data_IF_555948440105
#
_entry.id   IF_555948440105
#
_cell.length_a   1.000
_cell.length_b   1.000
_cell.length_c   1.000
_cell.angle_alpha   90.00
_cell.angle_beta   90.00
_cell.angle_gamma   90.00
#
_symmetry.space_group_name_H-M   'P 1'
#
loop_
_entity.id
_entity.type
_entity.pdbx_description
1 polymer ?
#
# COMPACT_ATOMS: atom_id res chain seq x y z
N UNK A 1 25.56 -45.69 -8.17
CA UNK A 1 26.56 -46.62 -8.57
C UNK A 1 26.95 -47.22 -7.45
N UNK A 2 27.40 -46.13 -6.23
CA UNK A 2 28.27 -46.81 -5.08
C UNK A 2 26.80 -48.18 -4.27
N UNK A 3 25.43 -47.90 -4.46
CA UNK A 3 24.92 -49.13 -3.80
C UNK A 3 24.48 -50.14 -4.75
N UNK A 4 24.70 -49.74 -5.91
CA UNK A 4 24.35 -51.33 -6.61
C UNK A 4 25.94 -51.85 -6.93
N UNK A 5 27.24 -51.75 -7.03
CA UNK A 5 28.36 -52.10 -6.74
C UNK A 5 28.03 -52.87 -5.61
N UNK A 6 27.92 -52.43 -4.08
CA UNK A 6 27.89 -53.25 -3.13
C UNK A 6 27.04 -54.13 -2.66
N UNK A 7 25.50 -54.08 -3.60
CA UNK A 7 25.02 -55.08 -3.63
C UNK A 7 25.22 -56.30 -4.81
N UNK A 8 26.02 -55.84 -5.56
CA UNK A 8 26.35 -56.65 -6.20
C UNK A 8 27.72 -57.88 -5.58
N UNK A 9 28.48 -57.21 -5.05
CA UNK A 9 29.94 -57.89 -3.85
C UNK A 9 29.40 -58.55 -2.98
N UNK A 10 27.73 -57.95 -2.03
CA UNK A 10 27.46 -58.75 -1.32
C UNK A 10 26.64 -59.94 -2.30
N UNK A 11 26.25 -60.12 -3.12
CA UNK A 11 25.15 -61.16 -3.65
C UNK A 11 26.73 -62.57 -4.08
N UNK A 12 27.91 -61.82 -4.65
CA UNK A 12 29.22 -62.68 -4.73
C UNK A 12 29.67 -63.41 -3.67
N UNK A 13 29.60 -62.60 -2.33
CA UNK A 13 30.54 -63.08 -1.56
C UNK A 13 29.91 -64.32 -0.44
N UNK A 14 28.23 -64.50 -1.08
CA UNK A 14 27.82 -65.65 -0.25
C UNK A 14 27.87 -67.27 -1.28
N UNK A 15 28.65 -66.92 -2.68
CA UNK A 15 29.03 -68.33 -3.18
C UNK A 15 30.37 -69.05 -2.47
N UNK A 16 30.60 -70.43 -2.70
CA UNK A 16 31.12 -71.15 -2.61
C UNK A 16 32.66 -70.99 -3.60
N UNK A 17 33.67 -71.19 -3.24
CA UNK A 17 35.07 -71.29 -3.99
C UNK A 17 34.59 -72.20 -5.53
N UNK A 18 33.69 -73.08 -5.70
CA UNK A 18 33.56 -73.86 -6.68
C UNK A 18 32.62 -73.57 -7.70
N UNK A 19 31.14 -72.83 -6.97
CA UNK A 19 30.29 -71.88 -7.79
C UNK A 19 31.24 -70.79 -8.31
N UNK A 20 32.03 -70.12 -7.91
CA UNK A 20 32.41 -69.22 -8.48
C UNK A 20 33.09 -69.36 -9.53
N UNK A 21 33.96 -70.34 -9.75
CA UNK A 21 34.84 -71.04 -10.62
C UNK A 21 33.83 -71.49 -11.96
N UNK A 22 32.61 -72.22 -11.52
CA UNK A 22 31.36 -72.62 -12.45
C UNK A 22 31.25 -70.94 -12.83
N UNK A 23 30.72 -70.08 -12.31
CA UNK A 23 30.06 -68.57 -12.87
C UNK A 23 31.52 -68.20 -13.69
N UNK A 24 32.55 -67.80 -13.32
CA UNK A 24 33.82 -67.51 -14.35
C UNK A 24 34.13 -68.61 -15.69
N UNK A 25 33.61 -69.65 -15.32
CA UNK A 25 34.08 -70.37 -16.84
C UNK A 25 33.00 -70.79 -17.49
N UNK A 26 31.64 -70.10 -17.28
CA UNK A 26 30.62 -70.01 -18.36
C UNK A 26 29.73 -68.86 -18.00
N UNK A 27 29.87 -68.16 -19.22
CA UNK A 27 29.51 -66.89 -20.03
C UNK A 27 28.36 -66.39 -19.64
N UNK A 28 27.29 -67.46 -19.81
CA UNK A 28 26.04 -67.21 -19.72
C UNK A 28 25.24 -67.36 -18.76
N UNK A 29 26.02 -68.37 -17.44
CA UNK A 29 25.50 -67.94 -16.19
C UNK A 29 26.26 -67.03 -15.52
N UNK A 30 27.27 -66.05 -15.70
CA UNK A 30 27.91 -65.07 -15.49
C UNK A 30 26.32 -63.63 -16.33
N UNK A 31 26.17 -63.58 -17.06
CA UNK A 31 25.36 -62.77 -17.83
C UNK A 31 24.19 -62.88 -17.12
N UNK A 32 23.03 -64.02 -16.98
CA UNK A 32 21.69 -64.32 -16.49
C UNK A 32 22.17 -63.57 -15.37
N UNK A 33 23.31 -63.36 -13.96
CA UNK A 33 23.11 -62.83 -12.97
C UNK A 33 23.72 -61.49 -12.89
N UNK A 34 24.35 -60.82 -14.36
CA UNK A 34 24.44 -59.70 -14.37
C UNK A 34 22.72 -59.11 -14.64
N UNK A 35 22.46 -59.75 -15.16
CA UNK A 35 20.80 -59.43 -15.92
C UNK A 35 20.09 -59.66 -14.96
N UNK A 36 20.09 -59.96 -13.62
CA UNK A 36 19.49 -60.38 -12.35
C UNK A 36 19.63 -58.44 -11.49
N UNK A 37 21.02 -58.27 -11.60
CA UNK A 37 21.58 -56.99 -10.59
C UNK A 37 21.38 -56.26 -11.63
N UNK A 38 21.00 -55.91 -12.73
CA UNK A 38 19.94 -54.85 -13.44
C UNK A 38 18.62 -54.48 -13.72
N UNK A 39 17.72 -56.02 -13.58
CA UNK A 39 16.34 -55.70 -13.12
C UNK A 39 15.96 -54.59 -12.60
N UNK A 40 16.34 -54.74 -11.28
CA UNK A 40 15.65 -53.51 -10.20
C UNK A 40 16.62 -51.91 -10.62
N UNK A 41 16.95 -51.84 -11.37
CA UNK A 41 17.82 -50.33 -11.96
C UNK A 41 16.91 -50.43 -13.42
N UNK A 42 16.23 -51.68 -13.85
CA UNK A 42 15.51 -50.97 -14.67
C UNK A 42 14.10 -50.82 -14.61
N UNK A 43 13.54 -51.01 -13.46
CA UNK A 43 12.43 -50.93 -12.50
C UNK A 43 12.39 -49.31 -12.23
N UNK A 44 13.71 -49.22 -11.52
CA UNK A 44 13.82 -48.07 -11.33
C UNK A 44 13.95 -47.06 -12.03
N UNK A 45 14.78 -47.03 -13.34
CA UNK A 45 14.52 -46.36 -14.63
C UNK A 45 13.24 -46.06 -15.21
N UNK A 46 12.02 -47.33 -15.49
CA UNK A 46 10.92 -47.35 -16.04
C UNK A 46 10.41 -46.09 -14.90
N UNK A 47 10.46 -46.37 -13.33
CA UNK A 47 9.47 -45.77 -12.54
C UNK A 47 9.71 -43.84 -12.84
N UNK A 48 10.90 -43.82 -12.52
CA UNK A 48 11.32 -42.51 -13.22
C UNK A 48 11.04 -41.64 -14.17
N UNK A 49 11.28 -42.55 -15.44
CA UNK A 49 10.68 -41.91 -16.56
C UNK A 49 8.98 -41.96 -16.62
N UNK A 50 8.47 -43.00 -16.08
CA UNK A 50 6.59 -42.66 -15.93
C UNK A 50 6.64 -41.86 -15.21
N UNK A 51 7.25 -41.22 -13.72
CA UNK A 51 6.90 -40.17 -13.18
C UNK A 51 7.54 -38.78 -14.05
N UNK A 52 8.33 -38.62 -14.42
CA UNK A 52 8.78 -37.64 -15.62
C UNK A 52 7.56 -36.87 -16.34
N UNK A 53 7.41 -38.28 -17.41
CA UNK A 53 6.13 -38.19 -18.33
C UNK A 53 5.02 -37.44 -17.76
N UNK A 54 4.76 -38.01 -16.79
CA UNK A 54 3.47 -38.15 -15.98
C UNK A 54 3.25 -36.43 -15.06
N UNK A 55 4.67 -35.82 -14.87
CA UNK A 55 4.88 -34.52 -14.39
C UNK A 55 5.01 -33.43 -15.56
N UNK A 56 5.67 -34.15 -16.77
CA UNK A 56 5.45 -33.33 -18.11
C UNK A 56 4.01 -32.97 -18.48
N UNK A 57 3.47 -34.13 -18.15
CA UNK A 57 1.80 -34.01 -19.09
C UNK A 57 1.19 -33.22 -18.13
N UNK A 58 1.19 -32.91 -16.67
CA UNK A 58 0.90 -32.23 -15.99
C UNK A 58 1.21 -30.72 -16.24
N UNK A 59 2.22 -30.43 -16.09
CA UNK A 59 2.67 -29.29 -16.61
C UNK A 59 2.05 -29.20 -18.09
N UNK A 60 2.00 -29.55 -19.15
CA UNK A 60 1.51 -29.59 -20.35
C UNK A 60 -0.01 -29.07 -19.83
N UNK A 61 -1.02 -29.96 -19.19
CA UNK A 61 -2.17 -29.16 -18.73
C UNK A 61 -2.56 -28.34 -18.46
N UNK A 62 -1.53 -27.72 -17.49
CA UNK A 62 -1.61 -26.52 -16.96
C UNK A 62 -1.23 -24.96 -17.93
N UNK A 63 -0.90 -25.48 -18.97
CA UNK A 63 -0.32 -24.55 -20.09
C UNK A 63 -1.49 -23.59 -20.70
N UNK A 64 -2.97 -24.03 -21.06
CA UNK A 64 -3.45 -23.33 -21.59
C UNK A 64 -4.07 -22.23 -20.64
N UNK A 65 -4.35 -23.15 -19.34
CA UNK A 65 -4.75 -22.50 -18.31
C UNK A 65 -4.09 -21.16 -17.77
N UNK A 66 -2.95 -21.14 -18.03
CA UNK A 66 -2.04 -20.20 -17.87
C UNK A 66 -2.04 -19.21 -18.59
N UNK A 67 -1.83 -19.60 -20.47
CA UNK A 67 -1.90 -18.66 -21.30
C UNK A 67 -3.30 -17.59 -21.12
N UNK A 68 -4.67 -18.59 -20.78
CA UNK A 68 -5.75 -17.66 -20.80
C UNK A 68 -5.73 -16.24 -19.51
N UNK A 69 -5.42 -16.98 -18.27
CA UNK A 69 -5.13 -16.28 -17.13
C UNK A 69 -4.31 -14.87 -17.32
N UNK A 70 -3.03 -14.88 -18.25
CA UNK A 70 -2.53 -14.05 -18.66
C UNK A 70 -3.00 -13.29 -19.16
N UNK A 71 -3.63 -13.64 -20.20
CA UNK A 71 -4.23 -12.72 -21.82
C UNK A 71 -5.25 -12.17 -20.50
N UNK A 72 -6.20 -12.59 -19.62
CA UNK A 72 -7.26 -11.79 -19.50
C UNK A 72 -6.80 -10.64 -17.72
N UNK A 73 -5.13 -11.21 -17.33
CA UNK A 73 -4.96 -9.89 -16.62
C UNK A 73 -4.06 -9.03 -17.86
N UNK A 74 -3.60 -8.84 -18.77
CA UNK A 74 -3.45 -8.16 -19.80
C UNK A 74 -4.48 -7.17 -20.45
N UNK A 75 -5.72 -7.80 -20.55
CA UNK A 75 -6.72 -7.14 -20.44
C UNK A 75 -7.51 -6.30 -19.80
N UNK A 76 -7.31 -6.82 -18.51
CA UNK A 76 -7.85 -5.85 -17.42
C UNK A 76 -6.81 -4.58 -16.90
N UNK A 77 -5.52 -4.85 -17.00
CA UNK A 77 -4.87 -4.28 -17.29
C UNK A 77 -4.76 -2.61 -18.13
N UNK A 78 -5.09 -3.42 -19.47
CA UNK A 78 -5.16 -2.35 -20.13
C UNK A 78 -6.66 -1.40 -20.17
N UNK A 79 -7.53 -2.17 -19.61
CA UNK A 79 -8.91 -1.45 -19.51
C UNK A 79 -8.63 -0.72 -17.88
N UNK A 80 -7.93 -0.73 -17.07
CA UNK A 80 -7.56 0.05 -15.82
C UNK A 80 -6.61 1.27 -16.70
N UNK A 81 -5.86 1.02 -17.42
CA UNK A 81 -4.86 2.10 -17.79
C UNK A 81 -5.94 3.19 -18.74
N UNK A 82 -7.32 2.40 -19.52
CA UNK A 82 -7.68 3.23 -20.25
C UNK A 82 -9.01 4.27 -19.26
N UNK A 83 -9.56 3.32 -18.52
CA UNK A 83 -10.16 4.40 -17.33
C UNK A 83 -9.05 5.55 -16.34
N UNK A 84 -8.04 5.04 -16.30
CA UNK A 84 -7.14 5.87 -15.27
C UNK A 84 -7.19 7.33 -16.30
N UNK A 85 -6.82 6.92 -17.65
CA UNK A 85 -6.71 8.29 -18.78
C UNK A 85 -8.10 8.72 -18.59
N UNK A 86 -9.07 8.20 -19.00
CA UNK A 86 -10.58 8.96 -18.71
C UNK A 86 -10.96 9.87 -17.65
N UNK A 87 -10.27 9.18 -15.99
CA UNK A 87 -10.87 9.74 -14.90
C UNK A 87 -9.66 10.96 -14.93
N UNK A 88 -8.37 10.81 -15.41
CA UNK A 88 -7.59 11.84 -15.89
C UNK A 88 -7.36 13.13 -16.35
N UNK A 89 -8.36 12.91 -17.85
CA UNK A 89 -9.10 13.62 -18.66
C UNK A 89 -10.23 14.37 -17.87
N UNK A 90 -11.09 13.95 -17.38
CA UNK A 90 -12.29 14.55 -16.67
C UNK A 90 -12.01 15.37 -15.28
N UNK A 91 -10.62 14.90 -14.44
CA UNK A 91 -10.42 15.63 -13.53
C UNK A 91 -9.73 17.25 -14.36
N UNK A 92 -9.12 16.77 -15.57
CA UNK A 92 -8.04 18.16 -16.21
C UNK A 92 -9.34 18.93 -16.92
N UNK A 93 -10.84 19.02 -17.26
CA UNK A 93 -11.47 19.41 -17.75
C UNK A 93 -12.07 20.04 -16.69
N UNK A 94 -12.89 19.24 -15.22
CA UNK A 94 -12.94 20.24 -14.03
C UNK A 94 -12.12 20.95 -13.88
N UNK A 95 -10.95 21.02 -13.56
CA UNK A 95 -10.15 21.68 -12.97
C UNK A 95 -9.74 23.05 -14.09
N UNK A 96 -9.58 22.91 -15.54
CA UNK A 96 -9.86 24.03 -15.96
C UNK A 96 -11.31 24.83 -16.14
N UNK A 97 -12.12 24.22 -16.12
CA UNK A 97 -13.78 24.98 -15.32
C UNK A 97 -13.64 25.59 -14.27
N UNK A 98 -12.57 24.80 -12.99
CA UNK A 98 -12.79 25.54 -11.96
C UNK A 98 -11.75 27.07 -11.68
N UNK A 99 -10.52 26.95 -12.80
CA UNK A 99 -9.55 27.81 -12.60
C UNK A 99 -10.22 29.01 -13.68
N UNK A 100 -11.36 29.11 -14.02
CA UNK A 100 -12.03 30.48 -14.50
C UNK A 100 -11.38 31.87 -13.62
N UNK A 101 -12.14 31.36 -12.38
CA UNK A 101 -11.88 32.01 -11.26
C UNK A 101 -11.79 31.77 -9.70
N UNK A 102 -10.68 31.60 -8.88
CA UNK A 102 -10.71 30.92 -7.88
C UNK A 102 -11.66 31.71 -6.85
N UNK A 103 -12.25 30.77 -5.77
CA UNK A 103 -13.48 31.40 -5.48
C UNK A 103 -13.27 32.46 -4.43
N UNK A 104 -12.05 32.23 -3.56
CA UNK A 104 -11.05 33.38 -2.62
C UNK A 104 -11.04 34.32 -3.46
N UNK A 105 -10.53 34.14 -4.47
CA UNK A 105 -10.25 35.72 -5.76
C UNK A 105 -11.25 36.26 -5.46
N UNK A 106 -12.49 35.86 -6.06
CA UNK A 106 -13.68 36.39 -6.09
C UNK A 106 -14.50 36.97 -5.36
N UNK A 107 -14.04 36.43 -3.61
CA UNK A 107 -14.43 36.55 -2.68
C UNK A 107 -14.05 38.12 -2.20
N UNK A 108 -12.55 38.15 -2.86
CA UNK A 108 -11.45 39.79 -2.64
C UNK A 108 -12.06 40.60 -3.04
N UNK A 109 -12.30 40.17 -4.12
CA UNK A 109 -12.71 41.51 -5.05
C UNK A 109 -14.48 41.80 -5.13
N UNK A 110 -15.09 40.57 -4.60
CA UNK A 110 -16.56 41.14 -3.86
C UNK A 110 -16.40 42.29 -2.32
N UNK A 111 -15.38 41.70 -1.94
CA UNK A 111 -14.99 42.49 -0.60
C UNK A 111 -14.32 43.76 -0.88
N UNK A 112 -13.85 44.12 -2.14
CA UNK A 112 -13.10 45.45 -2.30
C UNK A 112 -14.37 46.06 -2.63
N UNK A 113 -14.87 45.87 -3.64
CA UNK A 113 -16.31 46.55 -4.58
C UNK A 113 -16.85 46.97 -3.61
N UNK A 114 -17.60 46.07 -2.66
CA UNK A 114 -18.51 46.25 -1.00
C UNK A 114 -17.54 47.80 -0.01
N UNK A 115 -16.15 47.52 0.05
CA UNK A 115 -15.41 48.79 0.36
C UNK A 115 -15.18 50.40 0.20
N UNK A 116 -15.56 49.78 -1.24
CA UNK A 116 -14.99 51.14 -2.30
C UNK A 116 -16.67 51.73 -2.55
N UNK A 117 -18.00 50.93 -2.38
CA UNK A 117 -19.04 51.12 -2.63
C UNK A 117 -19.81 51.97 -1.04
N UNK A 118 -18.85 51.33 0.23
CA UNK A 118 -18.95 51.95 1.59
C UNK A 118 -18.39 53.54 1.27
N UNK A 119 -17.34 53.45 1.28
CA UNK A 119 -16.68 54.80 0.63
C UNK A 119 -16.92 55.98 -0.11
N UNK A 120 -17.98 54.96 -1.13
CA UNK A 120 -18.63 55.98 -1.81
C UNK A 120 -19.92 56.63 -1.31
N UNK A 121 -20.53 56.24 -0.40
CA UNK A 121 -21.49 56.57 0.52
C UNK A 121 -21.08 57.32 1.75
N UNK A 122 -20.40 57.16 2.16
CA UNK A 122 -19.53 58.44 3.22
C UNK A 122 -19.35 59.57 2.69
N UNK A 123 -18.78 59.74 1.33
CA UNK A 123 -18.29 60.52 0.12
C UNK A 123 -19.26 61.23 0.28
N UNK A 124 -20.81 61.03 -0.18
CA UNK A 124 -22.02 61.40 -0.24
C UNK A 124 -22.46 62.40 0.73
N UNK A 125 -22.24 61.76 1.88
CA UNK A 125 -22.82 62.16 3.37
C UNK A 125 -22.19 63.42 3.83
N UNK A 126 -20.58 63.32 3.39
CA UNK A 126 -19.36 64.91 3.70
C UNK A 126 -19.84 66.03 2.68
N UNK A 127 -20.38 65.56 1.47
CA UNK A 127 -21.05 66.37 0.68
C UNK A 127 -21.83 66.86 1.00
N UNK A 128 -22.92 66.28 2.02
CA UNK A 128 -24.09 66.94 2.43
C UNK A 128 -23.57 67.82 3.60
N UNK A 129 -22.49 67.68 4.12
CA UNK A 129 -22.12 67.55 5.42
C UNK A 129 -21.70 69.30 5.00
N UNK A 130 -20.77 69.20 4.28
CA UNK A 130 -20.19 70.57 3.73
C UNK A 130 -21.27 71.00 2.86
N UNK A 131 -22.53 71.12 3.11
CA UNK A 131 -22.98 71.88 2.59
C UNK A 131 -23.12 72.04 0.62
N UNK A 132 -22.31 71.00 0.05
CA UNK A 132 -22.03 70.86 -1.38
C UNK A 132 -23.42 70.17 -2.11
N UNK A 133 -24.60 69.31 -1.10
CA UNK A 133 -25.18 68.89 -1.52
C UNK A 133 -26.79 69.34 -1.03
N UNK A 134 -27.92 69.52 -1.66
CA UNK A 134 -29.54 69.53 -1.04
C UNK A 134 -29.90 68.67 -0.43
N UNK A 135 -30.72 69.12 0.13
CA UNK A 135 -31.21 67.52 1.23
C UNK A 135 -32.01 66.66 -0.07
N UNK A 136 -32.49 66.56 -1.20
CA UNK A 136 -33.05 66.34 -2.15
C UNK A 136 -32.30 65.56 -2.54
N UNK A 137 -31.10 65.50 -3.37
CA UNK A 137 -30.26 65.44 -3.74
C UNK A 137 -29.60 64.59 -3.13
N UNK A 138 -28.98 64.12 -1.74
CA UNK A 138 -28.65 63.51 -0.81
C UNK A 138 -29.43 62.18 -0.40
N UNK A 139 -30.51 62.29 -0.44
CA UNK A 139 -31.58 61.27 -0.35
C UNK A 139 -31.25 60.14 -1.29
N UNK A 140 -31.48 60.79 -2.62
CA UNK A 140 -31.63 60.32 -3.72
C UNK A 140 -30.58 59.00 -3.91
N UNK A 141 -29.11 59.72 -3.96
CA UNK A 141 -28.09 59.51 -4.02
C UNK A 141 -27.51 58.36 -3.14
N UNK A 142 -27.48 58.95 -1.83
CA UNK A 142 -27.11 57.88 -0.40
C UNK A 142 -27.86 56.71 -0.61
N UNK A 143 -29.52 56.84 -0.55
CA UNK A 143 -30.43 55.65 -0.42
C UNK A 143 -29.73 54.25 -1.85
N UNK A 144 -29.45 55.04 -2.73
CA UNK A 144 -29.19 54.31 -3.83
C UNK A 144 -27.76 53.85 -3.55
N UNK A 145 -26.47 54.78 -3.07
CA UNK A 145 -25.50 53.58 -2.70
C UNK A 145 -25.20 53.22 -1.71
N UNK A 146 -26.24 53.64 -0.17
CA UNK A 146 -26.13 52.09 0.42
C UNK A 146 -27.19 51.23 0.29
N UNK A 147 -27.51 51.61 -0.77
CA UNK A 147 -28.61 49.62 -0.82
C UNK A 147 -27.31 48.86 -2.10
N UNK A 148 -26.87 49.73 -2.56
CA UNK A 148 -25.61 48.72 -3.29
C UNK A 148 -24.80 48.30 -2.54
N UNK A 149 -24.39 49.24 -1.34
CA UNK A 149 -22.97 48.63 -0.27
C UNK A 149 -23.51 47.57 0.23
N UNK A 150 -24.83 47.72 1.12
CA UNK A 150 -25.41 46.47 1.34
C UNK A 150 -25.91 45.07 0.59
N UNK A 151 -26.18 45.21 0.02
CA UNK A 151 -26.31 44.49 -1.26
C UNK A 151 -24.91 43.47 -1.48
N UNK A 152 -23.63 44.07 -1.69
CA UNK A 152 -22.74 43.77 -1.96
C UNK A 152 -21.83 43.02 -0.43
N UNK A 153 -22.05 43.82 0.44
CA UNK A 153 -21.77 43.04 1.57
C UNK A 153 -22.81 42.10 1.91
N UNK A 154 -23.47 41.48 2.01
CA UNK A 154 -24.42 40.53 1.80
C UNK A 154 -24.12 39.57 1.14
N UNK A 155 -23.96 39.97 -0.16
CA UNK A 155 -23.20 39.17 -1.09
C UNK A 155 -21.86 38.16 -0.43
N UNK A 156 -21.05 39.01 -0.63
CA UNK A 156 -19.72 38.62 0.61
C UNK A 156 -19.61 37.88 1.38
N UNK A 157 -21.01 38.15 2.49
CA UNK A 157 -21.24 36.89 3.54
C UNK A 157 -21.21 36.10 3.28
N UNK A 158 -22.67 35.84 2.21
CA UNK A 158 -22.94 34.58 1.88
C UNK A 158 -22.11 33.54 1.09
N UNK A 159 -21.43 34.21 0.01
CA UNK A 159 -20.27 33.46 -0.58
C UNK A 159 -19.18 33.08 0.68
N UNK A 160 -18.75 34.20 1.62
CA UNK A 160 -17.75 33.51 2.25
C UNK A 160 -18.41 32.29 3.39
N UNK A 161 -19.41 32.57 3.81
CA UNK A 161 -20.46 31.02 4.52
C UNK A 161 -20.64 29.84 3.38
N UNK A 162 -20.58 30.19 1.96
CA UNK A 162 -20.35 28.67 1.15
C UNK A 162 -19.14 28.13 1.46
N UNK A 163 -18.53 28.96 1.03
CA UNK A 163 -17.07 28.48 0.76
C UNK A 163 -16.45 27.96 1.97
N UNK A 164 -17.51 28.61 3.64
CA UNK A 164 -16.39 27.44 5.09
C UNK A 164 -17.19 26.16 4.76
N UNK A 165 -18.64 26.34 4.26
CA UNK A 165 -19.68 24.87 4.05
C UNK A 165 -19.21 23.65 3.36
N UNK A 166 -18.86 24.46 1.84
CA UNK A 166 -17.78 23.48 1.17
C UNK A 166 -16.73 22.59 1.02
N UNK A 167 -15.94 24.06 2.16
CA UNK A 167 -14.09 23.21 2.96
C UNK A 167 -14.35 21.76 3.64
N UNK A 168 -15.68 21.43 4.43
CA UNK A 168 -16.15 20.81 5.47
C UNK A 168 -16.51 19.60 4.51
N UNK A 169 -16.79 19.47 3.52
CA UNK A 169 -17.77 18.47 2.95
C UNK A 169 -16.60 17.43 1.74
N UNK A 170 -15.50 18.37 1.36
CA UNK A 170 -14.89 17.79 0.02
C UNK A 170 -13.31 16.48 0.70
N UNK A 171 -13.15 16.59 2.16
CA UNK A 171 -12.21 15.65 2.86
C UNK A 171 -12.74 14.41 2.92
N UNK A 172 -13.69 13.77 2.53
CA UNK A 172 -14.13 12.47 2.10
C UNK A 172 -13.90 11.65 0.89
N UNK A 173 -13.99 12.32 -0.09
CA UNK A 173 -14.02 11.65 -0.93
C UNK A 173 -13.19 11.31 -2.56
N UNK A 174 -12.00 11.56 -2.48
CA UNK A 174 -10.97 10.94 -3.93
C UNK A 174 -10.05 10.92 -3.64
N UNK A 175 -9.32 10.60 -2.23
CA UNK A 175 -8.06 10.55 -1.84
C UNK A 175 -7.82 8.97 -1.72
N UNK A 176 -8.73 8.03 -2.03
CA UNK A 176 -8.16 6.14 -1.94
C UNK A 176 -7.36 5.73 -3.31
N UNK A 177 -6.39 5.94 -3.62
CA UNK A 177 -5.74 4.86 -3.97
C UNK A 177 -6.17 4.61 -5.84
N UNK A 178 -6.09 5.23 -6.49
CA UNK A 178 -5.54 5.43 -7.63
C UNK A 178 -3.61 5.62 -8.13
N UNK A 179 -3.09 4.32 -7.33
CA UNK A 179 -1.95 4.43 -7.91
C UNK A 179 -1.60 3.33 -9.04
N UNK A 180 -1.27 3.21 -10.28
CA UNK A 180 -0.67 2.44 -11.70
C UNK A 180 0.04 1.39 -10.86
N UNK A 181 -0.44 0.16 -10.69
CA UNK A 181 0.76 -1.19 -10.90
C UNK A 181 1.45 -0.44 -12.00
N UNK A 182 2.92 -0.81 -11.69
CA UNK A 182 3.77 -0.79 -13.22
C UNK A 182 4.36 -2.34 -12.78
N UNK A 183 4.33 -3.75 -14.05
CA UNK A 183 4.57 -4.61 -14.07
C UNK A 183 6.63 -4.52 -14.01
N UNK A 184 7.45 -5.09 -12.70
CA UNK A 184 8.55 -5.23 -12.80
C UNK A 184 9.41 -6.65 -13.46
N UNK A 185 9.94 -6.17 -14.49
CA UNK A 185 10.67 -7.07 -15.21
C UNK A 185 12.19 -8.00 -13.89
N UNK A 186 12.03 -9.22 -14.09
CA UNK A 186 12.58 -10.09 -13.68
C UNK A 186 13.43 -9.91 -13.04
N UNK A 187 14.40 -10.33 -11.61
CA UNK A 187 15.38 -10.62 -11.63
C UNK A 187 15.29 -10.79 -9.83
N UNK A 188 15.46 -12.50 -9.52
CA UNK A 188 15.87 -12.63 -8.22
C UNK A 188 15.32 -12.78 -7.22
N UNK A 189 14.64 -14.00 -6.39
CA UNK A 189 14.48 -14.14 -5.08
C UNK A 189 14.51 -12.92 -3.97
N UNK A 190 12.95 -12.45 -3.77
CA UNK A 190 12.92 -12.77 -1.96
C UNK A 190 11.43 -12.50 -1.87
N UNK A 191 10.58 -13.01 -0.91
CA UNK A 191 9.33 -13.24 -0.43
C UNK A 191 8.92 -11.93 0.16
N UNK A 192 7.97 -11.66 -0.36
CA UNK A 192 6.50 -10.67 0.41
C UNK A 192 6.47 -9.45 -0.11
N UNK A 193 5.45 -8.20 -0.26
CA UNK A 193 5.56 -7.02 -0.28
C UNK A 193 5.51 -6.46 0.57
N UNK A 194 7.07 -5.45 0.67
CA UNK A 194 7.11 -4.14 1.90
C UNK A 194 6.53 -3.41 1.87
N UNK A 195 5.64 -3.64 2.80
CA UNK A 195 4.63 -1.86 3.22
C UNK A 195 5.12 -0.80 3.07
N UNK A 196 4.55 0.66 3.09
CA UNK A 196 4.61 2.03 3.02
C UNK A 196 5.32 2.19 4.14
N UNK A 197 4.98 1.18 5.05
CA UNK A 197 5.57 2.05 6.25
C UNK A 197 6.76 1.55 6.83
N UNK A 198 7.63 0.74 5.60
CA UNK A 198 9.02 0.38 5.98
C UNK A 198 10.01 1.20 5.18
N UNK A 199 9.30 1.74 4.25
CA UNK A 199 10.29 2.87 3.23
C UNK A 199 10.00 3.87 3.71
N UNK A 200 8.95 4.58 4.42
CA UNK A 200 9.31 5.56 5.69
C UNK A 200 10.44 5.33 6.76
N UNK A 201 10.59 4.05 7.44
CA UNK A 201 11.24 3.63 8.34
C UNK A 201 12.53 4.32 7.85
N UNK A 202 12.75 3.20 6.62
CA UNK A 202 14.36 3.23 5.96
C UNK A 202 14.60 4.94 5.40
N UNK A 203 13.63 5.37 4.80
CA UNK A 203 13.92 6.96 4.82
C UNK A 203 14.21 7.58 6.27
N UNK A 204 13.26 7.69 6.89
CA UNK A 204 13.57 8.08 8.24
C UNK A 204 15.26 8.05 8.57
N UNK A 205 15.48 6.10 8.64
CA UNK A 205 16.88 6.22 9.03
C UNK A 205 17.95 6.87 8.75
N UNK A 206 17.31 6.77 7.13
CA UNK A 206 18.54 7.25 6.16
C UNK A 206 19.06 8.62 6.17
N UNK A 207 17.93 9.44 6.59
CA UNK A 207 17.70 10.54 6.75
C UNK A 207 18.66 11.51 8.35
N UNK A 208 18.11 10.28 9.20
CA UNK A 208 19.25 10.42 10.51
C UNK A 208 20.51 10.39 10.27
N UNK A 209 21.08 9.02 9.48
CA UNK A 209 22.44 8.57 8.89
C UNK A 209 22.82 10.28 8.52
N UNK A 210 22.15 10.38 7.25
CA UNK A 210 22.71 11.59 6.64
C UNK A 210 22.65 12.89 7.46
N UNK A 211 21.96 13.15 8.26
CA UNK A 211 21.99 14.51 9.26
C UNK A 211 23.03 13.70 10.63
N UNK A 212 23.43 12.71 10.79
CA UNK A 212 24.10 12.73 11.52
C UNK A 212 25.87 12.69 10.89
N UNK A 213 25.96 12.64 9.80
CA UNK A 213 26.98 12.85 9.11
C UNK A 213 27.41 14.18 8.29
N UNK A 214 26.72 15.25 8.64
CA UNK A 214 26.72 16.53 8.50
C UNK A 214 26.79 17.23 10.44
N UNK A 215 28.63 17.30 10.43
CA UNK A 215 28.28 17.59 11.81
C UNK A 215 28.40 18.56 12.62
N UNK A 216 27.06 18.98 12.23
CA UNK A 216 26.96 20.80 13.08
C UNK A 216 25.23 20.46 13.47
N UNK A 217 24.73 19.31 13.94
CA UNK A 217 23.46 19.91 14.80
C UNK A 217 23.66 19.80 16.35
N UNK A 218 23.39 20.50 17.08
CA UNK A 218 23.75 21.05 18.49
C UNK A 218 23.03 20.21 19.09
N UNK A 219 23.55 19.48 20.25
CA UNK A 219 23.04 18.00 21.03
C UNK A 219 21.68 18.38 21.42
N UNK A 220 20.98 19.58 21.66
CA UNK A 220 19.20 19.83 21.73
C UNK A 220 18.51 19.44 21.03
N UNK A 221 19.15 19.65 19.69
CA UNK A 221 18.04 19.88 17.98
C UNK A 221 17.54 17.97 18.26
N UNK A 222 18.82 17.57 18.22
CA UNK A 222 18.61 15.63 18.52
C UNK A 222 18.16 14.89 19.26
N UNK A 223 18.01 15.98 20.81
CA UNK A 223 17.04 15.59 21.35
C UNK A 223 15.36 15.30 21.35
N UNK A 224 15.65 17.21 20.69
CA UNK A 224 14.09 17.62 20.11
C UNK A 224 13.41 16.52 19.41
N UNK A 225 14.37 16.17 18.14
CA UNK A 225 13.51 14.81 17.05
C UNK A 225 13.41 14.29 17.92
N UNK A 226 14.14 13.35 18.95
CA UNK A 226 13.67 12.24 19.41
C UNK A 226 12.55 12.35 20.16
N UNK A 227 12.26 13.11 20.93
CA UNK A 227 11.30 13.60 21.63
C UNK A 227 10.20 14.03 20.92
N UNK A 228 10.06 13.97 19.73
CA UNK A 228 9.04 14.62 18.83
C UNK A 228 8.55 12.93 18.35
N UNK A 229 9.48 12.26 18.02
CA UNK A 229 9.64 11.04 17.08
C UNK A 229 8.67 10.05 18.64
N UNK A 230 9.32 9.90 19.48
CA UNK A 230 8.41 9.17 20.98
C UNK A 230 7.35 10.00 20.93
N UNK A 231 7.01 10.97 21.29
CA UNK A 231 5.61 11.51 20.97
C UNK A 231 4.58 11.67 19.91
N UNK A 232 5.17 11.63 18.89
CA UNK A 232 4.47 10.63 17.12
C UNK A 232 4.31 9.08 17.38
N UNK A 233 5.46 8.56 17.77
CA UNK A 233 5.02 7.16 17.53
C UNK A 233 3.85 7.04 19.24
N UNK A 234 3.94 6.93 20.42
CA UNK A 234 2.78 7.39 21.00
C UNK A 234 1.35 7.38 20.51
N UNK A 235 1.07 8.74 20.42
CA UNK A 235 0.26 9.21 19.55
C UNK A 235 -0.38 8.08 18.72
N UNK A 236 0.32 7.84 18.13
CA UNK A 236 -0.44 6.48 16.84
C UNK A 236 -0.45 5.16 17.63
N UNK A 237 0.66 4.71 18.43
CA UNK A 237 0.14 3.78 19.29
C UNK A 237 -1.05 3.87 20.18
N UNK A 238 -1.49 5.15 20.57
CA UNK A 238 -2.59 5.41 21.28
C UNK A 238 -3.91 5.78 20.46
N UNK A 239 -3.50 5.98 19.31
CA UNK A 239 -4.91 6.29 18.15
C UNK A 239 -4.96 4.53 17.62
N UNK A 240 -4.03 3.89 17.35
CA UNK A 240 -4.64 2.88 17.11
C UNK A 240 -5.04 1.81 18.37
N UNK A 241 -4.74 1.60 19.27
CA UNK A 241 -5.75 1.47 20.40
C UNK A 241 -7.01 1.74 20.37
N UNK A 242 -7.20 2.77 20.45
CA UNK A 242 -8.19 3.80 20.82
C UNK A 242 -9.49 3.53 18.93
N UNK A 243 -8.87 2.94 18.46
CA UNK A 243 -9.38 2.95 17.31
C UNK A 243 -9.85 1.41 17.43
N UNK A 244 -9.14 0.49 17.23
CA UNK A 244 -9.04 -0.95 17.15
C UNK A 244 -10.21 -1.41 19.01
N UNK A 245 -10.06 -0.51 20.36
CA UNK A 245 -11.16 -0.56 21.30
C UNK A 245 -12.82 0.10 20.61
N UNK A 246 -12.82 0.64 19.60
CA UNK A 246 -14.37 1.81 19.15
C UNK A 246 -14.56 0.06 18.37
N UNK A 247 -14.00 -0.41 17.57
CA UNK A 247 -14.00 -1.31 16.61
C UNK A 247 -15.09 -2.53 16.92
N UNK A 248 -14.29 -2.88 18.45
CA UNK A 248 -15.14 -4.13 18.73
C UNK A 248 -15.42 -4.20 20.51
N UNK A 249 -17.21 -3.85 20.33
CA UNK A 249 -17.67 -3.66 22.09
C UNK A 249 -18.32 -5.25 22.11
N UNK A 250 -17.57 -5.78 23.11
CA UNK A 250 -17.99 -7.20 23.38
C UNK A 250 -17.41 -8.80 23.37
N UNK A 251 -15.80 -9.04 23.23
CA UNK A 251 -15.60 -9.91 22.95
C UNK A 251 -14.18 -10.32 24.17
N UNK A 252 -14.37 -10.99 25.33
CA UNK A 252 -13.37 -11.03 26.28
C UNK A 252 -11.77 -11.13 25.34
N UNK A 253 -10.86 -10.79 26.58
CA UNK A 253 -9.51 -10.85 26.19
C UNK A 253 -8.82 -12.10 26.19
N UNK A 254 -9.07 -13.08 25.19
CA UNK A 254 -8.09 -13.90 24.65
C UNK A 254 -7.33 -13.82 23.65
N UNK A 255 -7.35 -12.80 22.93
CA UNK A 255 -6.63 -12.38 21.33
C UNK A 255 -5.34 -11.65 21.50
N UNK A 256 -5.20 -11.56 22.47
CA UNK A 256 -3.58 -10.54 23.34
C UNK A 256 -2.80 -11.40 23.49
N UNK A 257 -2.98 -12.73 23.41
CA UNK A 257 -1.65 -13.88 23.84
C UNK A 257 -1.24 -14.30 22.31
N UNK A 258 -1.76 -14.09 21.31
CA UNK A 258 -1.18 -15.00 19.85
C UNK A 258 -0.27 -13.97 18.92
N UNK A 259 0.23 -12.75 19.23
CA UNK A 259 1.02 -11.97 18.58
C UNK A 259 2.16 -11.36 19.29
N UNK A 260 2.52 -12.60 20.30
CA UNK A 260 4.42 -12.19 20.75
C UNK A 260 4.47 -13.82 21.47
N UNK A 261 4.83 -14.37 20.72
CA UNK A 261 5.84 -15.87 21.47
C UNK A 261 7.09 -15.18 22.19
N UNK A 262 7.88 -15.43 23.24
CA UNK A 262 9.05 -15.98 23.25
C UNK A 262 9.21 -16.38 24.87
N UNK A 263 10.09 -17.59 25.50
CA UNK A 263 10.49 -18.48 25.38
C UNK A 263 10.23 -18.89 26.95
N UNK A 264 10.20 -20.00 27.40
CA UNK A 264 10.78 -21.35 28.43
C UNK A 264 10.45 -21.14 29.68
N UNK A 265 9.74 -21.94 30.54
CA UNK A 265 9.71 -22.36 32.09
C UNK A 265 9.70 -21.18 32.93
N UNK A 266 8.93 -21.77 34.53
CA UNK A 266 8.78 -22.40 34.99
C UNK A 266 8.01 -22.01 36.07
N UNK A 267 6.48 -22.24 36.09
CA UNK A 267 6.30 -22.22 37.37
C UNK A 267 4.58 -23.61 37.33
N UNK A 268 4.84 -24.56 36.88
CA UNK A 268 4.43 -25.21 38.41
C UNK A 268 3.03 -25.15 39.32
N UNK A 269 2.03 -26.60 38.56
CA UNK A 269 1.50 -26.94 39.44
C UNK A 269 0.42 -25.72 40.37
N UNK A 270 -1.02 -25.61 39.66
CA UNK A 270 -2.16 -25.62 40.31
C UNK A 270 -3.46 -25.90 39.26
N UNK A 271 -4.25 -26.54 39.18
CA UNK A 271 -5.63 -26.52 38.36
C UNK A 271 -4.88 -27.96 37.19
N UNK A 272 -5.12 -28.98 38.37
CA UNK A 272 -5.45 -30.33 37.97
C UNK A 272 -5.79 -31.32 38.52
N UNK A 273 -6.98 -30.48 39.67
CA UNK A 273 -8.18 -30.55 40.96
C UNK A 273 -9.23 -29.98 40.40
N UNK A 274 -10.31 -30.32 39.56
CA UNK A 274 -11.63 -30.09 38.83
C UNK A 274 -12.13 -30.33 37.42
N UNK A 275 -11.87 -31.63 37.30
CA UNK A 275 -12.59 -32.84 37.18
C UNK A 275 -12.63 -34.04 37.16
#
# INVERSE_FOLDING_TARGET
>A
MAQYISEAEVKLNYLSSDELRELLNDDEKLEARVNDLLAPLEDDKAQILNSNVQAAEESLAKEPELIELRSKVNELSEKSKELCADIQEKLSQMKSKSSGMNQDTALALLQTAAAESEEASERIVKQFLDKELQIDGFLEQFMVSRKTMHLRKLKAEKMNELIRRGSTNSYNNFNRSFYPYQPAVSGGNLPYPIGLLDLFVILFISLITLLCSRQQLHRLVFCCLLCIYELFVWKLITQIKTTVYRLWPGKPTSIFLLVHGHPHQTTKRVINQIV
#
